data_IF_179189340551
#
_entry.id   IF_179189340551
#
_cell.length_a   1.000
_cell.length_b   1.000
_cell.length_c   1.000
_cell.angle_alpha   90.00
_cell.angle_beta   90.00
_cell.angle_gamma   90.00
#
_symmetry.space_group_name_H-M   'P 1'
#
loop_
_entity.id
_entity.type
_entity.pdbx_description
1 polymer ?
#
# COMPACT_ATOMS: atom_id res chain seq x y z
N UNK A 1 15.71 -6.84 -24.89
CA UNK A 1 14.95 -6.64 -23.82
C UNK A 1 15.12 -5.43 -23.10
N UNK A 2 14.15 -4.30 -22.55
CA UNK A 2 14.69 -3.41 -22.19
C UNK A 2 14.52 -3.05 -21.06
N UNK A 3 15.69 -3.38 -20.04
CA UNK A 3 16.08 -3.09 -18.73
C UNK A 3 15.02 -2.47 -17.93
N UNK A 4 14.07 -1.93 -16.84
CA UNK A 4 13.59 -1.00 -16.24
C UNK A 4 14.86 -0.04 -15.08
N UNK A 5 14.59 0.84 -15.19
CA UNK A 5 16.10 1.71 -14.88
C UNK A 5 15.60 1.99 -13.29
N UNK A 6 16.63 1.77 -12.41
CA UNK A 6 16.05 2.20 -10.87
C UNK A 6 16.10 3.46 -10.76
N UNK A 7 16.66 4.31 -11.48
CA UNK A 7 16.49 5.53 -11.45
C UNK A 7 15.35 6.42 -11.75
N UNK A 8 14.19 5.28 -12.32
CA UNK A 8 12.85 5.77 -12.87
C UNK A 8 11.72 5.29 -12.06
N UNK A 9 11.99 4.43 -11.02
CA UNK A 9 11.44 3.72 -9.71
C UNK A 9 11.13 4.69 -8.66
N UNK A 10 12.71 5.14 -8.29
CA UNK A 10 13.15 6.27 -7.47
C UNK A 10 12.87 7.19 -7.45
N UNK A 11 12.82 7.75 -8.72
CA UNK A 11 12.11 9.44 -8.86
C UNK A 11 10.75 9.14 -8.35
N UNK A 12 9.88 8.04 -8.97
CA UNK A 12 8.76 8.01 -8.58
C UNK A 12 8.14 7.93 -7.33
N UNK A 13 9.25 7.02 -6.61
CA UNK A 13 9.07 6.92 -5.16
C UNK A 13 9.39 8.37 -4.37
N UNK A 14 10.18 9.32 -4.83
CA UNK A 14 10.56 10.16 -3.96
C UNK A 14 9.93 11.29 -4.24
N UNK A 15 8.64 11.33 -5.49
CA UNK A 15 7.92 12.31 -5.80
C UNK A 15 6.65 12.07 -5.03
N UNK A 16 6.60 10.84 -5.12
CA UNK A 16 5.09 10.72 -3.92
C UNK A 16 5.47 11.15 -2.72
N UNK A 17 6.74 10.85 -2.19
CA UNK A 17 7.74 11.16 -0.97
C UNK A 17 7.59 12.55 -0.54
N UNK A 18 8.16 13.63 -1.53
CA UNK A 18 7.63 14.70 -1.43
C UNK A 18 6.43 15.27 -1.80
N UNK A 19 5.57 14.96 -2.46
CA UNK A 19 4.10 15.12 -2.18
C UNK A 19 3.81 15.27 -0.86
N UNK A 20 3.75 13.82 -0.03
CA UNK A 20 3.26 13.30 1.05
C UNK A 20 3.90 14.29 1.87
N UNK A 21 5.43 15.03 2.05
CA UNK A 21 5.95 16.08 3.07
C UNK A 21 5.30 17.06 2.82
N UNK A 22 5.38 17.46 1.26
CA UNK A 22 4.21 19.17 1.31
C UNK A 22 3.25 18.89 1.61
N UNK A 23 2.41 18.26 1.46
CA UNK A 23 1.20 18.21 2.38
C UNK A 23 0.90 18.07 3.47
N UNK A 24 1.55 17.49 4.05
CA UNK A 24 2.10 16.99 6.04
C UNK A 24 2.36 18.57 6.17
N UNK A 25 3.07 19.42 5.62
CA UNK A 25 3.67 20.25 5.91
C UNK A 25 2.43 21.56 6.07
N UNK A 26 1.88 21.50 4.52
CA UNK A 26 0.81 22.13 4.76
C UNK A 26 -0.38 22.22 5.77
N UNK A 27 -0.78 20.85 5.89
CA UNK A 27 -1.98 20.40 7.03
C UNK A 27 -1.26 20.85 8.30
N UNK A 28 -0.27 20.40 9.00
CA UNK A 28 0.18 21.03 9.99
C UNK A 28 0.38 22.29 10.17
N UNK A 29 0.50 23.24 9.19
CA UNK A 29 0.39 25.04 8.95
C UNK A 29 -1.07 25.25 9.43
N UNK A 30 -2.18 24.54 8.67
CA UNK A 30 -3.36 24.78 9.01
C UNK A 30 -4.40 24.32 9.91
N UNK A 31 -3.63 23.42 10.91
CA UNK A 31 -3.85 22.88 12.07
C UNK A 31 -3.67 23.57 13.09
N UNK A 32 -2.29 24.20 13.01
CA UNK A 32 -2.26 25.33 14.22
C UNK A 32 -2.62 26.93 14.58
N UNK A 33 -3.67 26.65 13.17
CA UNK A 33 -3.89 28.18 13.01
C UNK A 33 -5.65 28.01 13.81
N UNK A 34 -6.31 27.04 14.27
CA UNK A 34 -7.63 26.34 14.57
C UNK A 34 -7.58 26.91 15.78
N UNK A 35 -8.75 27.45 16.38
CA UNK A 35 -9.06 27.55 17.68
C UNK A 35 -9.74 26.45 17.81
N UNK A 36 -8.90 25.91 19.27
CA UNK A 36 -9.29 24.23 19.77
C UNK A 36 -10.37 24.69 20.74
N UNK A 37 -10.27 25.61 21.44
CA UNK A 37 -11.89 26.02 22.51
C UNK A 37 -12.48 26.45 22.06
N UNK A 38 -13.28 26.40 20.44
CA UNK A 38 -14.34 27.17 20.20
C UNK A 38 -14.89 25.31 19.61
N UNK A 39 -16.33 25.38 19.98
CA UNK A 39 -16.87 24.09 19.23
C UNK A 39 -16.93 23.59 18.27
N UNK A 40 -16.63 24.12 17.02
CA UNK A 40 -16.34 23.81 15.75
C UNK A 40 -15.25 23.61 15.56
N UNK A 41 -13.90 23.49 16.54
CA UNK A 41 -12.93 22.64 16.77
C UNK A 41 -12.81 20.99 15.62
N UNK A 42 -13.70 20.31 15.91
CA UNK A 42 -13.63 19.24 15.08
C UNK A 42 -14.13 18.97 14.04
N UNK A 43 -14.69 19.96 13.50
CA UNK A 43 -15.91 20.04 12.37
C UNK A 43 -14.31 21.25 11.25
N UNK A 44 -13.22 21.63 11.79
CA UNK A 44 -12.69 22.38 10.90
C UNK A 44 -11.45 21.78 10.71
N UNK A 45 -10.84 21.15 11.72
CA UNK A 45 -10.50 19.54 11.77
C UNK A 45 -10.49 18.56 10.36
N UNK A 46 -11.87 18.47 10.61
CA UNK A 46 -12.52 17.38 9.77
C UNK A 46 -12.74 17.82 8.44
N UNK A 47 -12.98 19.11 8.15
CA UNK A 47 -12.81 19.70 6.66
C UNK A 47 -11.27 19.95 5.68
N UNK A 48 -10.57 20.21 6.95
CA UNK A 48 -9.07 20.20 6.69
C UNK A 48 -8.35 18.62 5.93
N UNK A 49 -8.85 18.08 7.06
CA UNK A 49 -8.41 16.63 6.95
C UNK A 49 -9.58 16.07 5.52
N UNK A 50 -10.54 16.12 5.27
CA UNK A 50 -11.01 15.73 3.84
C UNK A 50 -10.30 16.81 2.96
N UNK A 51 -10.38 17.84 2.79
CA UNK A 51 -9.61 18.71 1.44
C UNK A 51 -8.16 17.89 1.16
N UNK A 52 -7.34 18.24 2.20
CA UNK A 52 -5.92 17.49 2.69
C UNK A 52 -5.53 16.38 1.86
N UNK A 53 -6.40 15.26 2.02
CA UNK A 53 -6.60 14.18 2.00
C UNK A 53 -7.15 13.81 0.57
N UNK A 54 -8.03 14.54 0.11
CA UNK A 54 -8.66 14.40 -1.26
C UNK A 54 -7.81 15.07 -2.31
N UNK A 55 -6.73 16.20 -2.10
CA UNK A 55 -5.88 16.76 -2.39
C UNK A 55 -4.75 16.14 -2.94
N UNK A 56 -4.48 15.20 -1.89
CA UNK A 56 -3.23 14.57 -1.92
C UNK A 56 -3.49 13.36 -2.83
N UNK A 57 -4.69 12.42 -2.09
CA UNK A 57 -5.05 11.28 -2.86
C UNK A 57 -4.74 11.56 -4.68
N UNK A 58 -5.87 12.85 -5.09
CA UNK A 58 -5.73 12.86 -6.55
C UNK A 58 -4.05 13.16 -6.79
N UNK A 59 -3.55 14.00 -6.40
CA UNK A 59 -1.76 14.33 -7.38
C UNK A 59 -1.51 12.85 -7.09
N UNK A 60 -1.24 12.28 -5.82
CA UNK A 60 -0.68 10.56 -6.00
C UNK A 60 -1.06 10.17 -6.98
N UNK A 61 -2.57 9.93 -7.08
CA UNK A 61 -3.12 9.17 -8.31
C UNK A 61 -2.97 10.01 -9.71
N UNK A 62 -2.69 11.06 -10.00
CA UNK A 62 -2.29 11.69 -11.00
C UNK A 62 -0.62 10.93 -11.37
N UNK A 63 -0.01 11.13 -10.29
CA UNK A 63 1.97 10.89 -10.91
C UNK A 63 2.25 9.01 -10.61
N UNK A 64 1.25 8.32 -9.96
CA UNK A 64 1.04 6.99 -10.57
C UNK A 64 0.58 6.63 -11.94
N UNK A 65 -0.39 7.30 -12.32
CA UNK A 65 -0.82 7.27 -13.86
C UNK A 65 0.59 7.61 -14.66
N UNK A 66 1.21 8.48 -14.61
CA UNK A 66 2.41 8.96 -15.35
C UNK A 66 3.54 7.87 -15.06
N UNK A 67 3.37 6.90 -13.99
CA UNK A 67 4.47 6.53 -13.78
C UNK A 67 4.17 4.91 -14.47
N UNK A 68 3.00 4.46 -14.02
CA UNK A 68 2.38 3.12 -14.80
C UNK A 68 2.56 3.82 -16.67
N UNK A 69 2.10 5.14 -17.50
CA UNK A 69 2.45 4.90 -18.74
C UNK A 69 3.54 4.96 -19.26
N UNK A 70 4.48 5.83 -18.23
CA UNK A 70 6.00 5.86 -18.72
C UNK A 70 6.69 4.62 -18.81
N UNK A 71 6.60 3.21 -18.05
CA UNK A 71 6.93 2.42 -18.29
C UNK A 71 6.61 1.35 -19.59
N UNK A 72 4.80 1.84 -19.32
CA UNK A 72 4.20 0.75 -20.51
C UNK A 72 4.88 1.48 -21.56
N UNK A 73 4.65 2.64 -21.98
CA UNK A 73 5.93 3.13 -23.16
C UNK A 73 6.82 2.80 -23.53
N UNK A 74 7.43 2.51 -22.37
CA UNK A 74 9.20 2.22 -22.71
C UNK A 74 8.93 0.90 -22.93
N UNK A 75 8.20 -0.27 -22.47
CA UNK A 75 8.05 -1.36 -22.71
C UNK A 75 7.59 -2.27 -24.22
N UNK A 76 6.58 -1.44 -24.50
CA UNK A 76 5.67 -1.68 -24.95
C UNK A 76 5.43 -0.65 -26.74
N UNK A 77 6.06 0.37 -26.59
CA UNK A 77 5.77 1.72 -27.57
C UNK A 77 4.81 2.02 -27.06
N UNK A 78 4.44 3.36 -27.66
CA UNK A 78 2.64 4.14 -27.62
C UNK A 78 2.05 3.11 -28.62
N UNK A 79 0.89 3.20 -27.93
CA UNK A 79 0.00 2.10 -28.94
C UNK A 79 -1.44 2.64 -28.33
N UNK A 80 -1.61 3.87 -27.96
CA UNK A 80 -2.64 4.96 -27.77
C UNK A 80 -3.27 4.45 -25.95
N UNK A 81 -2.54 3.83 -25.23
CA UNK A 81 -2.98 3.24 -24.18
C UNK A 81 -3.44 4.87 -23.48
N UNK A 82 -4.75 5.45 -22.83
CA UNK A 82 -4.59 6.42 -21.85
C UNK A 82 -4.45 5.78 -20.63
N UNK A 83 -3.85 5.60 -19.51
CA UNK A 83 -4.21 5.41 -18.58
C UNK A 83 -5.24 6.06 -17.11
N UNK A 84 -5.55 5.67 -16.39
CA UNK A 84 -6.52 6.23 -15.59
C UNK A 84 -5.87 6.80 -14.26
N UNK A 85 -6.57 7.97 -13.57
CA UNK A 85 -6.57 8.12 -12.22
C UNK A 85 -7.44 7.42 -11.16
N UNK A 86 -7.33 6.34 -10.31
CA UNK A 86 -8.07 6.37 -9.83
C UNK A 86 -7.44 5.94 -7.89
N UNK A 87 -7.80 7.01 -7.40
CA UNK A 87 -7.80 7.28 -6.09
C UNK A 87 -8.49 6.21 -5.56
N UNK A 88 -9.44 5.32 -5.59
CA UNK A 88 -10.19 5.02 -4.85
C UNK A 88 -10.55 5.46 -3.27
N UNK A 89 -9.86 7.33 -3.04
CA UNK A 89 -10.54 7.92 -1.89
C UNK A 89 -11.31 7.88 -1.71
N UNK A 90 -12.15 7.86 -0.29
CA UNK A 90 -13.20 7.34 0.28
C UNK A 90 -13.48 8.40 1.42
N UNK A 91 -14.07 9.80 0.89
CA UNK A 91 -13.67 11.06 1.87
C UNK A 91 -14.82 10.47 3.55
N UNK A 92 -15.88 9.55 3.74
CA UNK A 92 -16.57 9.01 4.61
C UNK A 92 -15.68 8.55 5.52
N UNK A 93 -14.33 7.46 5.41
CA UNK A 93 -13.77 6.68 5.92
C UNK A 93 -12.48 7.77 6.43
N UNK A 94 -11.89 9.19 5.78
CA UNK A 94 -11.11 10.63 6.29
C UNK A 94 -12.24 10.97 7.61
N UNK A 95 -13.23 11.17 6.66
CA UNK A 95 -13.99 11.75 8.19
C UNK A 95 -13.96 10.95 9.27
N UNK A 96 -14.19 9.62 9.46
CA UNK A 96 -14.38 8.42 10.76
C UNK A 96 -13.22 8.64 11.18
N UNK A 97 -11.62 8.44 10.46
CA UNK A 97 -10.37 8.60 11.29
C UNK A 97 -10.44 9.82 11.80
N UNK A 98 -10.63 10.98 11.52
CA UNK A 98 -10.21 12.49 11.90
C UNK A 98 -10.92 12.38 12.95
N UNK A 99 -12.47 11.94 12.88
CA UNK A 99 -13.23 11.86 14.46
C UNK A 99 -12.83 11.05 15.56
N UNK A 100 -12.18 10.29 15.06
CA UNK A 100 -11.57 9.03 16.10
C UNK A 100 -10.30 9.71 16.43
N UNK A 101 -9.13 10.51 15.66
CA UNK A 101 -8.13 11.01 16.35
C UNK A 101 -8.18 12.49 16.93
N UNK A 102 -9.03 12.61 17.01
CA UNK A 102 -9.75 14.25 17.42
C UNK A 102 -10.50 13.99 19.16
N UNK A 103 -11.11 12.54 18.97
CA UNK A 103 -11.81 12.36 19.96
C UNK A 103 -10.83 12.10 21.09
N UNK A 104 -9.28 11.31 20.84
CA UNK A 104 -8.35 11.19 21.46
C UNK A 104 -7.31 12.48 22.01
N UNK A 105 -7.73 13.90 21.43
CA UNK A 105 -7.75 14.92 21.44
C UNK A 105 -7.47 15.54 23.28
N UNK A 106 -6.18 15.27 23.67
CA UNK A 106 -5.89 15.58 25.25
C UNK A 106 -5.41 17.25 25.07
N UNK A 107 -6.64 18.20 25.31
CA UNK A 107 -6.27 19.75 25.40
C UNK A 107 -5.48 20.01 26.58
N UNK A 108 -5.66 19.02 27.86
CA UNK A 108 -4.87 19.47 28.83
C UNK A 108 -3.21 19.23 28.88
N UNK A 109 -2.92 18.34 27.81
CA UNK A 109 -1.43 18.08 27.91
C UNK A 109 -0.89 18.16 26.79
N UNK A 110 0.14 18.86 27.73
CA UNK A 110 1.30 19.34 27.26
C UNK A 110 1.72 19.34 25.87
N UNK A 111 1.72 18.03 24.83
CA UNK A 111 2.00 17.49 23.85
C UNK A 111 0.55 17.18 23.38
N UNK A 112 -0.36 17.17 23.63
CA UNK A 112 -1.68 16.95 23.28
C UNK A 112 -2.11 17.32 21.60
N UNK A 113 -1.68 18.61 21.24
CA UNK A 113 -1.84 19.23 20.05
C UNK A 113 -0.70 18.46 19.06
N UNK A 114 0.54 18.48 19.19
CA UNK A 114 1.72 17.27 18.30
C UNK A 114 1.39 16.04 18.42
N UNK A 115 1.06 15.98 19.46
CA UNK A 115 0.37 14.05 18.83
C UNK A 115 -0.59 13.97 17.75
N UNK A 116 -1.89 15.04 18.24
CA UNK A 116 -3.15 14.76 17.25
C UNK A 116 -2.63 15.43 16.08
N UNK A 117 -1.77 16.53 15.77
CA UNK A 117 -1.13 16.64 14.34
C UNK A 117 -0.09 15.34 13.81
N UNK A 118 0.44 15.16 14.77
CA UNK A 118 1.27 13.87 14.29
C UNK A 118 0.38 12.75 13.73
N UNK A 119 -0.75 12.46 14.59
CA UNK A 119 -1.69 11.03 13.46
C UNK A 119 -2.37 11.35 12.41
N UNK A 120 -2.46 13.03 12.10
CA UNK A 120 -3.36 13.13 11.03
C UNK A 120 -2.64 13.27 10.30
N UNK A 121 -0.92 13.82 10.56
CA UNK A 121 -0.45 13.88 9.27
C UNK A 121 -0.07 12.22 8.76
N UNK A 122 -0.03 11.54 9.69
CA UNK A 122 0.48 9.59 9.41
C UNK A 122 -0.81 9.44 8.57
N UNK A 123 -1.95 9.89 8.96
CA UNK A 123 -3.23 9.99 8.07
C UNK A 123 -3.25 10.12 6.61
N UNK A 124 -2.70 11.26 6.41
CA UNK A 124 -2.50 11.90 5.22
C UNK A 124 -1.65 11.17 4.24
N UNK A 125 -0.50 11.18 5.25
CA UNK A 125 0.93 9.65 4.81
C UNK A 125 0.36 8.36 3.88
N UNK A 126 -0.52 7.57 4.91
CA UNK A 126 -1.75 6.60 4.50
C UNK A 126 -2.42 6.81 3.27
N UNK A 127 -3.07 7.80 3.29
CA UNK A 127 -4.00 7.55 2.18
C UNK A 127 -3.48 8.40 0.84
N UNK A 128 -2.35 8.86 0.99
CA UNK A 128 -1.88 9.26 -0.16
C UNK A 128 -1.20 8.33 -1.41
N UNK A 129 -0.25 7.59 -0.17
CA UNK A 129 0.48 5.98 -0.85
C UNK A 129 -0.69 4.67 -1.17
N UNK A 130 -1.63 5.04 -0.62
CA UNK A 130 -2.61 4.23 -1.26
C UNK A 130 -3.50 4.61 -2.61
N UNK A 131 -3.42 5.88 -2.60
CA UNK A 131 -4.37 6.20 -3.66
C UNK A 131 -3.31 6.15 -4.99
N UNK A 132 -1.66 6.10 -4.62
CA UNK A 132 -1.01 5.70 -5.66
C UNK A 132 -1.07 4.38 -6.18
N UNK A 133 -0.43 3.69 -5.18
CA UNK A 133 -0.85 2.05 -5.04
C UNK A 133 -2.72 1.32 -6.02
N UNK A 134 -3.44 1.77 -5.74
CA UNK A 134 -4.95 2.10 -6.15
C UNK A 134 -4.56 2.03 -7.66
N UNK A 135 -4.37 3.66 -8.14
CA UNK A 135 -4.40 3.57 -9.14
C UNK A 135 -3.31 3.03 -10.37
N UNK A 136 -2.61 1.91 -9.83
CA UNK A 136 -1.41 1.09 -10.41
C UNK A 136 -1.93 0.08 -10.71
N UNK A 137 -2.93 -0.46 -9.42
CA UNK A 137 -3.81 -1.48 -9.84
C UNK A 137 -5.03 -1.48 -10.86
N UNK A 138 -5.74 -0.22 -10.63
CA UNK A 138 -6.29 0.08 -11.35
C UNK A 138 -6.50 -0.10 -12.78
N UNK A 139 -5.00 0.63 -13.20
CA UNK A 139 -4.36 0.51 -14.46
C UNK A 139 -4.24 -0.80 -14.90
N UNK A 140 -3.29 -1.80 -14.48
CA UNK A 140 -3.24 -2.83 -14.72
C UNK A 140 -4.51 -3.91 -15.05
N UNK A 141 -5.67 -3.80 -14.36
CA UNK A 141 -7.00 -3.98 -14.46
C UNK A 141 -8.05 -4.04 -15.69
N UNK A 142 -7.43 -2.33 -16.27
CA UNK A 142 -7.59 -2.27 -17.81
C UNK A 142 -6.77 -2.29 -18.80
N UNK A 143 -5.79 -2.71 -18.78
CA UNK A 143 -4.68 -3.10 -19.35
C UNK A 143 -5.02 -4.53 -20.62
N UNK A 144 -4.80 -4.05 -21.44
CA UNK A 144 -5.43 -5.13 -22.33
C UNK A 144 -4.19 -6.06 -22.07
N UNK A 145 -2.76 -5.87 -22.03
CA UNK A 145 -1.71 -6.49 -22.59
C UNK A 145 -1.40 -6.98 -21.06
N UNK A 146 -2.11 -6.44 -19.86
CA UNK A 146 -2.37 -7.70 -18.25
C UNK A 146 -0.55 -8.06 -18.23
N UNK A 147 0.00 -6.80 -17.44
CA UNK A 147 1.25 -7.03 -17.25
C UNK A 147 1.09 -7.76 -15.80
N UNK A 148 2.18 -8.17 -15.59
CA UNK A 148 2.66 -8.74 -14.20
C UNK A 148 3.09 -7.59 -13.13
N UNK A 149 2.62 -7.60 -12.01
CA UNK A 149 3.65 -6.14 -11.00
C UNK A 149 4.60 -7.58 -9.97
N UNK A 150 5.68 -6.19 -9.81
CA UNK A 150 6.43 -6.62 -8.42
C UNK A 150 6.26 -5.47 -7.76
N UNK A 151 6.75 -5.82 -6.13
CA UNK A 151 6.85 -4.58 -5.03
C UNK A 151 8.90 -4.64 -5.08
N UNK A 152 9.09 -3.08 -5.55
CA UNK A 152 10.39 -2.82 -5.06
C UNK A 152 10.20 -2.06 -4.14
N UNK A 153 11.09 -2.28 -3.45
CA UNK A 153 11.80 -1.67 -1.98
C UNK A 153 12.72 -0.74 -2.25
N UNK A 154 12.69 -0.17 -1.14
CA UNK A 154 13.34 1.15 -1.08
C UNK A 154 13.41 1.57 0.55
N UNK A 155 15.02 1.92 0.91
CA UNK A 155 15.38 2.29 1.96
C UNK A 155 13.97 3.70 2.46
N UNK A 156 13.84 3.83 3.65
CA UNK A 156 13.21 5.19 4.59
C UNK A 156 14.16 4.99 5.54
N UNK A 157 13.41 6.23 6.32
CA UNK A 157 14.57 6.61 7.35
C UNK A 157 14.07 5.42 8.55
N UNK A 158 13.03 4.89 8.64
CA UNK A 158 12.59 4.05 9.51
C UNK A 158 13.03 2.71 9.40
N UNK A 159 13.12 2.06 7.97
CA UNK A 159 13.73 0.94 7.37
C UNK A 159 14.19 0.84 6.28
N UNK A 160 15.87 0.79 6.18
CA UNK A 160 17.03 1.12 5.90
C UNK A 160 16.91 0.45 4.61
N UNK A 161 16.49 -1.10 4.67
CA UNK A 161 16.12 -2.12 3.54
C UNK A 161 14.28 -2.18 3.31
N UNK A 162 13.93 -1.05 3.28
CA UNK A 162 12.72 -1.01 3.23
C UNK A 162 11.37 -1.79 4.21
N UNK A 163 10.13 -1.61 4.60
CA UNK A 163 9.54 -2.30 5.55
C UNK A 163 9.63 -4.04 5.50
N UNK A 164 9.39 -4.28 6.31
CA UNK A 164 9.40 -6.28 6.47
C UNK A 164 8.40 -6.95 5.59
N UNK A 165 7.32 -5.92 5.80
CA UNK A 165 6.18 -6.67 4.51
C UNK A 165 6.75 -6.31 3.27
N UNK A 166 7.15 -5.27 2.90
CA UNK A 166 7.69 -5.12 1.26
C UNK A 166 8.81 -5.57 0.96
N UNK A 167 9.46 -6.01 1.71
CA UNK A 167 10.74 -7.22 1.09
C UNK A 167 10.30 -8.74 1.40
N UNK A 168 9.51 -8.58 1.84
CA UNK A 168 8.47 -9.83 2.00
C UNK A 168 7.56 -10.03 0.58
N UNK A 169 7.00 -9.14 0.20
CA UNK A 169 6.42 -8.98 -1.11
C UNK A 169 7.47 -8.85 -2.35
N UNK A 170 8.23 -8.04 -1.99
CA UNK A 170 9.82 -7.98 -2.99
C UNK A 170 10.17 -9.31 -3.52
N UNK A 171 10.35 -10.18 -2.47
CA UNK A 171 11.05 -11.82 -2.62
C UNK A 171 10.00 -12.40 -3.96
N UNK A 172 8.92 -12.10 -4.13
CA UNK A 172 7.95 -12.84 -4.87
C UNK A 172 8.49 -12.94 -6.14
N UNK A 173 9.00 -11.25 -6.47
CA UNK A 173 9.31 -11.00 -7.43
C UNK A 173 7.79 -10.24 -9.03
N UNK A 174 7.74 -10.35 -10.36
CA UNK A 174 6.94 -10.11 -10.81
C UNK A 174 6.04 -11.58 -10.78
N UNK A 175 4.99 -11.95 -10.18
CA UNK A 175 3.80 -12.85 -10.06
C UNK A 175 2.83 -12.47 -9.77
N UNK A 176 2.49 -11.13 -9.40
CA UNK A 176 1.12 -10.68 -9.14
C UNK A 176 0.47 -9.94 -10.50
N UNK A 177 -0.49 -10.80 -10.59
CA UNK A 177 -1.63 -10.73 -11.48
C UNK A 177 -2.64 -9.83 -11.47
N UNK A 178 -2.73 -9.25 -9.88
CA UNK A 178 -4.05 -8.40 -9.73
C UNK A 178 -3.69 -8.19 -8.04
N UNK A 179 -4.20 -6.91 -7.69
CA UNK A 179 -3.83 -6.28 -6.55
C UNK A 179 -4.33 -7.33 -5.25
N UNK A 180 -4.95 -7.80 -5.34
CA UNK A 180 -5.32 -9.12 -4.65
C UNK A 180 -3.85 -9.90 -4.14
N UNK A 181 -3.22 -10.55 -5.20
CA UNK A 181 -2.06 -10.97 -5.49
C UNK A 181 -1.19 -10.28 -4.66
N UNK A 182 -1.06 -9.16 -4.91
CA UNK A 182 0.14 -8.15 -4.60
C UNK A 182 -0.08 -7.47 -2.78
N UNK A 183 -0.70 -8.07 -2.35
CA UNK A 183 -1.22 -7.33 -1.42
C UNK A 183 -2.23 -6.29 -0.93
N UNK A 184 -2.65 -6.16 -2.06
CA UNK A 184 -3.98 -4.51 -1.90
C UNK A 184 -4.83 -4.61 -1.09
N UNK A 185 -5.62 -6.16 -0.92
CA UNK A 185 -6.73 -6.39 -0.25
C UNK A 185 -6.46 -6.42 1.68
N UNK A 186 -5.62 -6.17 2.10
CA UNK A 186 -5.12 -5.69 3.49
C UNK A 186 -5.29 -4.12 3.60
N UNK A 187 -5.65 -3.29 4.30
CA UNK A 187 -6.16 -1.87 4.39
C UNK A 187 -4.77 -1.40 5.40
N UNK A 188 -3.92 -2.63 6.20
CA UNK A 188 -3.13 -2.08 6.77
C UNK A 188 -1.57 -2.21 6.49
N UNK A 189 -1.30 -2.09 4.76
CA UNK A 189 -0.43 -2.28 4.25
C UNK A 189 0.37 -1.17 3.74
N UNK A 190 -0.49 0.07 3.78
CA UNK A 190 -0.37 1.13 3.33
C UNK A 190 0.19 1.68 4.46
N UNK A 191 1.55 1.89 4.99
CA UNK A 191 1.90 3.07 5.99
C UNK A 191 2.66 4.20 5.97
N UNK A 192 2.75 5.17 6.68
CA UNK A 192 3.69 6.19 6.53
C UNK A 192 4.73 6.34 6.24
N UNK A 193 5.15 7.23 5.81
CA UNK A 193 6.90 7.01 5.07
C UNK A 193 7.57 5.62 4.46
N UNK A 194 6.15 5.30 4.15
CA UNK A 194 6.47 3.89 3.07
C UNK A 194 7.16 4.51 0.96
N UNK A 195 8.43 3.84 1.34
CA UNK A 195 9.35 4.21 0.28
C UNK A 195 9.02 2.98 -1.08
N UNK A 196 8.65 1.81 -0.85
CA UNK A 196 8.42 1.28 -2.04
C UNK A 196 7.48 1.45 -3.32
N UNK A 197 7.77 1.16 -4.33
CA UNK A 197 6.99 1.45 -5.52
C UNK A 197 6.37 -0.20 -6.01
N UNK A 198 4.98 -0.30 -6.49
CA UNK A 198 4.54 -0.94 -7.58
C UNK A 198 4.79 -1.19 -8.56
N UNK A 199 5.53 -1.83 -9.45
CA UNK A 199 5.99 -1.54 -11.11
C UNK A 199 5.43 -2.80 -12.00
N UNK A 200 4.51 -2.43 -12.88
CA UNK A 200 4.73 -3.44 -13.93
C UNK A 200 5.36 -3.44 -14.31
N UNK A 201 5.12 -4.52 -14.96
CA UNK A 201 5.73 -5.00 -16.38
C UNK A 201 5.58 -6.00 -17.45
N UNK A 202 5.56 -6.03 -18.60
CA UNK A 202 4.61 -6.74 -19.66
C UNK A 202 6.16 -7.54 -20.67
N UNK A 203 7.10 -7.54 -20.19
CA UNK A 203 8.48 -8.78 -20.53
C UNK A 203 7.75 -9.49 -19.76
N UNK A 204 7.79 -10.83 -20.73
CA UNK A 204 8.15 -12.28 -20.07
C UNK A 204 9.04 -12.60 -19.10
N UNK A 205 10.55 -12.34 -18.81
CA UNK A 205 11.24 -11.91 -18.07
C UNK A 205 11.82 -10.50 -17.48
N UNK A 206 11.27 -10.13 -16.77
CA UNK A 206 10.92 -8.26 -15.92
C UNK A 206 12.35 -8.52 -15.44
N UNK A 207 13.44 -7.48 -15.88
CA UNK A 207 14.78 -7.08 -15.06
C UNK A 207 14.28 -5.61 -14.95
N UNK A 208 14.92 -5.56 -13.74
CA UNK A 208 14.89 -4.02 -12.92
C UNK A 208 16.18 -3.91 -12.16
N UNK A 209 16.74 -2.98 -12.80
CA UNK A 209 18.51 -2.21 -12.24
C UNK A 209 18.54 -2.38 -11.08
N UNK A 210 19.45 -3.40 -10.64
CA UNK A 210 19.98 -3.04 -8.96
C UNK A 210 18.85 -3.95 -8.28
N UNK A 211 17.76 -5.22 -8.54
CA UNK A 211 17.09 -5.41 -8.00
C UNK A 211 17.11 -7.04 -8.58
N UNK A 212 17.49 -7.85 -7.69
CA UNK A 212 17.72 -9.25 -7.09
C UNK A 212 16.43 -9.25 -6.10
N UNK A 213 14.85 -10.58 -6.80
CA UNK A 213 14.24 -11.09 -5.29
C UNK A 213 14.69 -11.65 -4.15
N UNK A 214 15.84 -12.19 -4.91
CA UNK A 214 16.52 -12.59 -3.51
C UNK A 214 17.16 -12.27 -2.96
N UNK A 215 17.88 -11.30 -2.71
CA UNK A 215 18.12 -10.09 -2.15
C UNK A 215 17.10 -9.80 -0.78
N UNK A 216 15.81 -10.39 -0.90
CA UNK A 216 15.01 -10.30 -0.34
C UNK A 216 14.07 -11.40 0.83
N UNK A 217 14.90 -12.23 0.49
CA UNK A 217 14.48 -13.51 1.00
C UNK A 217 14.44 -14.03 2.69
N UNK A 218 15.88 -13.36 3.26
CA UNK A 218 15.83 -13.04 4.59
C UNK A 218 14.75 -12.17 5.24
N UNK A 219 14.27 -10.89 4.64
CA UNK A 219 13.12 -10.33 4.96
C UNK A 219 12.08 -11.30 4.81
N UNK A 220 11.48 -11.86 3.97
CA UNK A 220 10.14 -12.55 4.13
C UNK A 220 10.67 -13.95 5.36
N UNK A 221 11.38 -14.37 5.09
CA UNK A 221 11.93 -15.87 6.33
C UNK A 221 11.69 -14.78 7.98
N UNK A 222 12.25 -13.76 7.79
CA UNK A 222 11.96 -12.88 8.99
C UNK A 222 10.53 -12.30 9.28
N UNK A 223 9.59 -12.07 8.01
CA UNK A 223 8.20 -11.94 8.55
C UNK A 223 7.69 -13.22 9.03
N UNK A 224 8.02 -14.68 8.67
CA UNK A 224 7.69 -15.85 8.40
C UNK A 224 8.05 -16.04 10.54
N UNK A 225 8.77 -15.41 10.42
CA UNK A 225 8.96 -15.58 12.37
C UNK A 225 8.39 -15.17 12.96
N UNK A 226 7.69 -13.83 12.71
CA UNK A 226 7.09 -13.06 13.56
C UNK A 226 5.82 -13.52 14.00
N UNK A 227 5.33 -13.69 14.99
CA UNK A 227 3.67 -14.18 15.68
C UNK A 227 3.00 -13.20 15.18
N UNK A 228 2.01 -13.52 14.10
CA UNK A 228 0.74 -13.21 13.65
C UNK A 228 -0.50 -13.01 14.06
N UNK A 229 -0.54 -13.77 15.50
CA UNK A 229 -1.76 -14.42 16.08
C UNK A 229 -2.92 -12.96 16.17
N UNK A 230 -2.01 -11.82 16.80
CA UNK A 230 -2.63 -11.07 16.80
C UNK A 230 -3.41 -10.70 15.93
N UNK A 231 -2.54 -10.55 14.71
CA UNK A 231 -3.25 -9.45 13.48
C UNK A 231 -4.01 -10.48 12.64
N UNK A 232 -4.06 -12.06 12.95
CA UNK A 232 -5.30 -12.57 12.73
C UNK A 232 -6.48 -12.67 13.53
N UNK A 233 -6.25 -12.71 14.35
CA UNK A 233 -7.32 -12.37 15.49
C UNK A 233 -8.16 -10.87 15.07
N UNK A 234 -6.86 -9.78 15.16
CA UNK A 234 -8.02 -8.70 14.84
C UNK A 234 -8.43 -8.51 13.07
N UNK A 235 -7.97 -9.32 12.56
CA UNK A 235 -8.84 -9.55 11.12
C UNK A 235 -9.78 -10.21 10.88
N UNK A 236 -10.27 -11.50 12.00
CA UNK A 236 -11.21 -11.98 12.01
C UNK A 236 -12.22 -11.06 12.74
N UNK A 237 -11.79 -10.30 14.01
CA UNK A 237 -12.79 -9.76 14.45
C UNK A 237 -13.12 -8.39 13.55
N UNK A 238 -12.29 -8.08 12.99
CA UNK A 238 -12.54 -6.84 11.86
C UNK A 238 -13.76 -7.02 10.81
N UNK A 239 -13.47 -8.47 10.21
CA UNK A 239 -13.86 -9.55 9.54
C UNK A 239 -15.82 -9.48 9.88
N UNK A 240 -16.07 -10.00 11.14
CA UNK A 240 -16.84 -10.02 12.17
C UNK A 240 -17.71 -8.62 12.64
N UNK A 241 -17.10 -7.52 12.68
CA UNK A 241 -17.65 -6.17 12.66
C UNK A 241 -18.07 -5.58 11.24
N UNK A 242 -17.39 -6.17 9.91
CA UNK A 242 -17.86 -5.74 8.76
C UNK A 242 -19.52 -5.89 7.93
N UNK A 243 -20.20 -6.66 9.30
CA UNK A 243 -21.84 -6.68 8.90
C UNK A 243 -22.71 -6.40 10.28
N UNK A 244 -23.67 -5.88 10.11
CA UNK A 244 -24.78 -6.03 11.14
C UNK A 244 -25.01 -7.46 11.77
N UNK A 245 -25.94 -7.06 12.57
CA UNK A 245 -26.78 -8.41 13.42
C UNK A 245 -28.05 -9.07 12.08
N UNK A 246 -28.23 -8.07 11.18
CA UNK A 246 -29.07 -8.68 10.22
C UNK A 246 -28.19 -9.14 8.58
N UNK A 247 -26.68 -9.44 8.78
CA UNK A 247 -25.88 -9.58 7.85
C UNK A 247 -25.61 -8.92 6.85
N UNK A 248 -25.75 -7.28 7.02
CA UNK A 248 -25.63 -6.28 6.22
C UNK A 248 -24.41 -5.81 6.36
N UNK A 249 -23.81 -5.65 5.06
CA UNK A 249 -22.37 -4.49 5.42
C UNK A 249 -22.36 -3.24 5.96
N UNK A 250 -21.79 -2.87 7.34
CA UNK A 250 -22.00 -1.32 7.88
C UNK A 250 -21.30 -0.51 7.15
N UNK A 251 -21.96 0.46 6.92
CA UNK A 251 -21.34 1.80 6.13
C UNK A 251 -20.21 2.32 6.48
N UNK A 252 -19.14 2.14 5.42
CA UNK A 252 -18.02 2.63 5.44
C UNK A 252 -16.97 1.49 5.17
N UNK A 253 -17.36 0.24 4.57
CA UNK A 253 -16.68 -0.65 4.58
C UNK A 253 -17.19 -0.82 2.45
N UNK A 254 -16.10 -1.33 1.64
CA UNK A 254 -16.20 -1.82 0.40
C UNK A 254 -16.20 -3.18 0.19
N UNK A 255 -17.71 -3.67 -0.33
CA UNK A 255 -17.61 -5.10 -0.17
C UNK A 255 -17.29 -5.34 -2.01
N UNK A 256 -16.86 -6.28 -2.78
CA UNK A 256 -16.55 -7.25 -3.67
C UNK A 256 -16.63 -8.37 -2.46
N UNK A 257 -18.56 -8.97 -3.10
CA UNK A 257 -18.55 -10.44 -2.58
C UNK A 257 -18.25 -11.27 -3.25
N UNK A 258 -16.98 -11.96 -2.38
CA UNK A 258 -16.84 -13.36 -2.93
C UNK A 258 -17.52 -14.36 -3.07
N UNK A 259 -18.90 -14.44 -3.47
CA UNK A 259 -19.89 -15.53 -2.98
C UNK A 259 -19.75 -16.34 -4.81
N UNK A 260 -19.00 -17.39 -4.53
CA UNK A 260 -19.05 -18.60 -5.43
C UNK A 260 -18.03 -19.58 -5.21
N UNK A 261 -17.07 -19.48 -4.00
CA UNK A 261 -16.73 -20.44 -3.30
C UNK A 261 -16.73 -21.10 -1.97
N UNK A 262 -17.36 -22.23 -2.40
CA UNK A 262 -17.12 -22.95 -0.64
C UNK A 262 -15.98 -22.31 0.19
N UNK A 263 -16.47 -22.13 1.41
CA UNK A 263 -15.39 -21.43 2.22
C UNK A 263 -14.39 -22.53 2.96
N UNK A 264 -13.05 -22.60 2.03
CA UNK A 264 -12.16 -23.32 2.35
C UNK A 264 -12.21 -23.92 3.83
N UNK A 265 -12.24 -24.97 4.52
CA UNK A 265 -11.87 -24.86 5.95
C UNK A 265 -10.72 -24.41 6.57
N UNK A 266 -10.73 -24.41 7.96
CA UNK A 266 -9.66 -24.07 8.69
C UNK A 266 -8.43 -24.71 8.07
N UNK A 267 -8.64 -26.41 7.73
CA UNK A 267 -7.56 -26.89 7.35
C UNK A 267 -7.00 -26.81 6.18
N UNK A 268 -8.23 -26.82 5.05
CA UNK A 268 -8.40 -26.51 3.68
C UNK A 268 -7.15 -25.41 3.57
N UNK A 269 -7.50 -24.02 4.59
CA UNK A 269 -6.75 -23.03 4.52
C UNK A 269 -4.72 -23.33 4.60
N UNK A 270 -4.88 -23.98 5.96
CA UNK A 270 -3.66 -24.78 6.46
C UNK A 270 -2.92 -25.35 5.30
N UNK A 271 -3.66 -26.04 4.94
CA UNK A 271 -3.24 -27.05 3.62
C UNK A 271 -2.84 -26.32 2.29
N UNK A 272 -3.64 -25.44 2.12
CA UNK A 272 -3.14 -24.84 1.03
C UNK A 272 -2.02 -23.92 1.40
N UNK A 273 -1.61 -23.30 2.20
CA UNK A 273 -0.54 -22.24 2.88
C UNK A 273 0.59 -23.27 2.78
N UNK A 274 0.48 -24.28 3.30
CA UNK A 274 1.58 -25.21 3.37
C UNK A 274 2.26 -25.98 2.30
N UNK A 275 1.15 -25.68 1.34
CA UNK A 275 1.97 -26.00 -0.30
C UNK A 275 2.43 -25.47 -1.12
N UNK A 276 1.76 -24.18 -0.22
CA UNK A 276 1.88 -22.52 -1.30
C UNK A 276 3.54 -22.51 -0.61
N UNK A 277 3.84 -22.47 0.66
CA UNK A 277 5.30 -22.38 1.39
C UNK A 277 5.97 -23.08 0.70
N UNK A 278 5.37 -24.83 0.96
CA UNK A 278 6.51 -25.70 0.17
C UNK A 278 7.19 -25.60 -1.22
N UNK A 279 5.98 -25.36 -1.69
CA UNK A 279 6.29 -25.07 -3.61
C UNK A 279 7.25 -23.87 -3.68
N UNK A 280 7.33 -22.86 -2.71
CA UNK A 280 8.55 -22.00 -3.03
C UNK A 280 9.90 -22.24 -2.14
N UNK A 281 9.57 -22.47 -1.07
CA UNK A 281 10.79 -23.21 -0.57
C UNK A 281 11.50 -24.07 -1.47
N UNK A 282 11.00 -25.01 -1.66
CA UNK A 282 11.83 -26.03 -2.65
C UNK A 282 12.37 -24.96 -4.19
N UNK A 283 11.38 -24.12 -5.11
CA UNK A 283 12.30 -23.00 -5.84
C UNK A 283 13.48 -22.42 -5.11
N UNK A 284 13.24 -21.72 -3.99
CA UNK A 284 14.15 -20.95 -2.88
C UNK A 284 15.81 -21.81 -2.66
N UNK A 285 15.60 -23.07 -2.02
CA UNK A 285 16.72 -23.98 -1.94
C UNK A 285 17.37 -23.99 -3.54
N UNK A 286 16.40 -24.36 -4.64
CA UNK A 286 17.50 -24.26 -6.11
C UNK A 286 18.32 -23.66 -6.35
N UNK A 287 17.93 -22.34 -6.68
CA UNK A 287 17.90 -21.14 -6.55
C UNK A 287 19.19 -20.90 -5.50
N UNK A 288 19.00 -20.45 -4.17
CA UNK A 288 19.97 -20.27 -3.39
C UNK A 288 21.26 -21.62 -3.47
N UNK A 289 21.25 -22.74 -3.91
CA UNK A 289 22.39 -23.50 -3.90
C UNK A 289 23.43 -23.68 -5.36
N UNK A 290 22.37 -22.75 -6.09
CA UNK A 290 22.85 -22.82 -7.96
C UNK A 290 23.79 -21.11 -7.64
N UNK A 291 23.20 -20.11 -7.06
CA UNK A 291 24.59 -18.82 -6.25
C UNK A 291 25.24 -19.10 -5.53
N UNK A 292 25.57 -19.92 -4.70
CA UNK A 292 25.99 -20.48 -4.02
C UNK A 292 27.79 -21.56 -4.15
N UNK A 293 27.37 -22.18 -5.42
CA UNK A 293 28.48 -22.90 -6.09
C UNK A 293 28.92 -22.49 -6.82
N UNK A 294 29.07 -21.41 -7.55
CA UNK A 294 29.43 -20.08 -8.77
C UNK A 294 30.08 -19.46 -7.79
N UNK A 295 30.47 -19.38 -6.77
CA UNK A 295 31.89 -18.33 -5.94
C UNK A 295 32.79 -19.72 -5.58
#
# INVERSE_FOLDING_TARGET
MSEIPRSYIDNFSDSLESLSVAYKSKLADALSRIDYGSQNAESSVTALMRAFCGSSASAAAYLAKLFYMGLREGEIGDDGYEGVEDSAHVPAATETATRGIFASYDATAADGFAIMSSQLQRRLGYETKRAAGNTLFANGRIDPRRPRFARIPRGSRSYPRGCPFCQMLASRGFVYLSEYSAGGTDPNHYHDDCRCAIVPSWSKDPIVEGYDKHDYDDGYIAYLDQDHSKHEEKLKETRRNRYDRQGRLKAGYSGLRIDKQEPLTSEDRKAQHRKNVAAQHAGWKAAYARKHQQQ
#
